data_IF_061131962757
#
_entry.id   IF_061131962757
#
_cell.length_a   1.000
_cell.length_b   1.000
_cell.length_c   1.000
_cell.angle_alpha   90.00
_cell.angle_beta   90.00
_cell.angle_gamma   90.00
#
_symmetry.space_group_name_H-M   'P 1'
#
loop_
_entity.id
_entity.type
_entity.pdbx_description
1 polymer ?
#
# COMPACT_ATOMS: atom_id res chain seq x y z
N UNK A 1 3.20 -17.29 33.90
CA UNK A 1 2.49 -15.90 33.10
C UNK A 1 2.79 -16.11 31.60
N UNK A 2 1.97 -16.67 30.96
CA UNK A 2 2.59 -16.73 29.21
C UNK A 2 2.51 -15.51 28.89
N UNK A 3 3.65 -14.40 28.70
CA UNK A 3 3.49 -13.34 27.26
C UNK A 3 3.23 -14.09 26.09
N UNK A 4 2.23 -14.43 25.77
CA UNK A 4 1.88 -14.59 24.23
C UNK A 4 1.61 -12.85 23.71
N UNK A 5 2.17 -12.23 23.33
CA UNK A 5 2.06 -10.73 23.39
C UNK A 5 3.23 -11.28 21.89
N UNK A 6 2.98 -11.29 20.77
CA UNK A 6 3.90 -11.28 19.51
C UNK A 6 3.46 -11.07 18.54
N UNK A 7 2.67 -11.97 17.81
CA UNK A 7 2.24 -12.29 16.43
C UNK A 7 0.83 -11.71 15.87
N UNK A 8 0.32 -10.98 16.62
CA UNK A 8 -0.95 -10.26 16.28
C UNK A 8 -0.90 -8.89 16.52
N UNK A 9 -0.33 -7.93 16.63
CA UNK A 9 -0.14 -6.55 16.56
C UNK A 9 0.92 -6.18 15.60
N UNK A 10 0.20 -5.95 14.13
CA UNK A 10 0.85 -5.04 12.93
C UNK A 10 1.43 -3.71 13.49
N UNK A 11 2.26 -2.60 13.21
CA UNK A 11 2.47 -1.45 13.13
C UNK A 11 1.77 -0.52 12.13
N UNK A 12 0.82 0.84 12.56
CA UNK A 12 0.62 1.42 11.30
C UNK A 12 1.87 2.03 10.76
N UNK A 13 2.60 2.17 10.73
CA UNK A 13 4.12 2.00 10.40
C UNK A 13 4.30 1.02 9.34
N UNK A 14 4.43 -0.30 9.53
CA UNK A 14 4.85 -1.26 9.12
C UNK A 14 3.35 -1.40 7.82
N UNK A 15 2.46 -1.71 8.00
CA UNK A 15 1.39 -1.47 7.05
C UNK A 15 1.51 -0.34 6.00
N UNK A 16 1.88 0.87 6.68
CA UNK A 16 2.11 1.71 5.99
C UNK A 16 3.15 1.74 4.67
N UNK A 17 4.27 1.01 5.50
CA UNK A 17 5.10 0.74 4.04
C UNK A 17 4.96 -0.53 2.97
N UNK A 18 4.35 -1.00 3.65
CA UNK A 18 3.27 -2.75 2.56
C UNK A 18 2.61 -1.95 1.48
N UNK A 19 2.01 -1.28 1.91
CA UNK A 19 0.64 -0.46 0.88
C UNK A 19 1.30 0.57 0.05
N UNK A 20 2.91 0.98 0.72
CA UNK A 20 3.46 2.35 -0.21
C UNK A 20 3.81 1.43 -1.48
N UNK A 21 4.44 0.18 -0.97
CA UNK A 21 5.17 -0.59 -1.29
C UNK A 21 4.29 -1.15 -3.34
N UNK A 22 3.36 -2.24 -2.38
CA UNK A 22 2.52 -2.37 -3.40
C UNK A 22 1.65 -1.38 -4.56
N UNK A 23 1.49 -0.25 -3.51
CA UNK A 23 0.99 1.26 -4.58
C UNK A 23 1.86 1.32 -5.49
N UNK A 24 3.38 1.53 -5.23
CA UNK A 24 4.57 1.93 -6.50
C UNK A 24 4.47 0.71 -7.29
N UNK A 25 4.03 -0.63 -7.04
CA UNK A 25 4.25 -1.45 -7.85
C UNK A 25 2.88 -0.97 -9.04
N UNK A 26 1.87 -0.25 -8.72
CA UNK A 26 0.80 -0.49 -9.43
C UNK A 26 -0.46 -1.11 -9.43
N UNK A 27 -0.10 -1.82 -7.98
CA UNK A 27 -1.39 -2.68 -7.46
C UNK A 27 -2.52 -1.71 -7.44
N UNK A 28 -3.62 -2.07 -7.43
CA UNK A 28 -4.99 -1.98 -7.39
C UNK A 28 -5.39 -1.45 -5.66
N UNK A 29 -5.75 -0.67 -5.25
CA UNK A 29 -6.27 -0.72 -4.01
C UNK A 29 -7.40 -1.79 -3.47
N UNK A 30 -7.90 -1.97 -4.25
CA UNK A 30 -8.74 -3.78 -3.86
C UNK A 30 -7.72 -4.81 -3.87
N UNK A 31 -6.79 -5.26 -4.66
CA UNK A 31 -6.08 -6.12 -4.39
C UNK A 31 -5.11 -5.58 -3.00
N UNK A 32 -4.47 -4.54 -3.19
CA UNK A 32 -3.84 -4.11 -1.76
C UNK A 32 -4.87 -4.80 -0.89
N UNK A 33 -6.34 -4.41 -0.43
CA UNK A 33 -6.07 -4.67 0.74
C UNK A 33 -6.36 -6.36 1.26
N UNK A 34 -6.62 -7.05 -0.11
CA UNK A 34 -6.54 -8.57 -0.38
C UNK A 34 -5.39 -9.01 0.60
N UNK A 35 -4.32 -8.60 0.07
CA UNK A 35 -3.32 -8.84 0.32
C UNK A 35 -2.51 -8.59 1.81
N UNK A 36 -3.26 -7.20 2.13
CA UNK A 36 -3.13 -6.85 3.42
C UNK A 36 -4.09 -8.14 4.67
N UNK A 37 -4.86 -8.35 3.80
CA UNK A 37 -6.08 -9.07 4.69
C UNK A 37 -5.15 -10.75 5.01
N UNK A 38 -4.86 -10.98 3.81
CA UNK A 38 -4.51 -12.47 3.43
C UNK A 38 -2.60 -12.68 4.96
N UNK A 39 -2.26 -11.36 4.48
CA UNK A 39 -0.73 -11.14 5.64
C UNK A 39 -1.02 -10.87 7.17
N UNK A 40 -1.81 -9.68 7.95
CA UNK A 40 -2.33 -9.42 8.45
C UNK A 40 -3.62 -9.58 9.40
N UNK A 41 -4.99 -10.35 8.76
CA UNK A 41 -5.89 -10.91 8.95
C UNK A 41 -6.95 -9.54 8.71
N UNK A 42 -8.36 -9.76 8.72
CA UNK A 42 -9.43 -8.75 8.23
C UNK A 42 -9.67 -7.47 9.31
N UNK A 43 -8.44 -7.72 10.21
CA UNK A 43 -9.12 -6.07 11.04
C UNK A 43 -7.96 -5.26 10.42
N UNK A 44 -6.98 -5.94 9.73
CA UNK A 44 -5.71 -4.90 9.41
C UNK A 44 -6.37 -3.31 9.27
N UNK A 45 -7.55 -2.67 7.80
CA UNK A 45 -7.90 -1.76 7.85
C UNK A 45 -8.67 -1.91 6.97
N UNK A 46 -9.54 -1.22 6.50
CA UNK A 46 -10.75 -1.09 5.33
C UNK A 46 -9.93 -0.87 3.88
N UNK A 47 -11.02 -0.97 3.02
CA UNK A 47 -10.79 -0.95 1.72
C UNK A 47 -10.89 0.41 1.37
N UNK A 48 -11.20 1.11 2.33
CA UNK A 48 -11.19 3.18 1.96
C UNK A 48 -10.42 3.56 2.62
N UNK A 49 -9.77 3.14 3.70
CA UNK A 49 -8.43 3.39 4.52
C UNK A 49 -6.99 3.34 3.30
N UNK A 50 -7.02 2.24 3.26
CA UNK A 50 -6.08 1.85 2.06
C UNK A 50 -6.12 2.63 1.04
N UNK A 51 -7.42 3.51 -0.25
CA UNK A 51 -7.46 4.33 -1.07
C UNK A 51 -7.07 5.38 -0.99
N UNK A 52 -7.79 6.17 0.96
CA UNK A 52 -6.83 7.09 1.30
C UNK A 52 -5.74 7.35 1.63
N UNK A 53 -5.12 6.47 1.64
CA UNK A 53 -3.53 6.04 1.52
C UNK A 53 -2.82 6.27 0.36
N UNK A 54 -3.48 5.52 -0.82
CA UNK A 54 -3.40 5.33 -2.33
C UNK A 54 -2.69 6.94 -2.50
N UNK A 55 -4.11 7.73 -2.46
CA UNK A 55 -4.24 9.34 -3.05
C UNK A 55 -3.26 9.87 -2.51
N UNK A 56 -3.14 9.82 -1.38
CA UNK A 56 -1.82 10.26 0.02
C UNK A 56 -0.56 10.13 -0.89
N UNK A 57 -0.50 8.85 -1.56
CA UNK A 57 0.97 9.20 -1.74
C UNK A 57 1.45 9.00 -3.65
N UNK A 58 -0.11 9.21 -4.25
CA UNK A 58 0.15 10.49 -5.29
C UNK A 58 0.36 11.78 -5.12
N UNK A 59 -0.11 12.45 -4.26
CA UNK A 59 -0.23 14.13 -4.28
C UNK A 59 1.18 14.24 -3.22
N UNK A 60 2.28 13.02 -2.75
CA UNK A 60 3.37 13.08 -2.71
C UNK A 60 4.74 13.11 -3.49
N UNK A 61 4.66 12.55 -4.41
CA UNK A 61 4.89 12.34 -6.01
C UNK A 61 4.44 13.65 -7.00
N UNK A 62 4.55 14.79 -6.98
CA UNK A 62 4.27 16.26 -7.47
C UNK A 62 5.67 16.65 -7.65
N UNK A 63 6.47 15.50 -8.43
CA UNK A 63 7.49 15.26 -9.48
C UNK A 63 7.10 14.80 -10.22
N UNK A 64 5.71 15.21 -11.25
CA UNK A 64 4.81 14.62 -12.08
C UNK A 64 5.87 14.75 -13.49
N UNK A 65 6.35 13.45 -14.08
CA UNK A 65 6.81 13.54 -15.60
C UNK A 65 5.54 12.75 -15.78
N UNK A 66 4.43 13.17 -16.43
CA UNK A 66 3.40 12.46 -17.14
C UNK A 66 3.41 12.05 -18.46
N UNK A 67 3.59 10.71 -18.42
CA UNK A 67 3.31 10.16 -19.70
C UNK A 67 2.20 10.87 -20.58
N UNK A 68 1.99 10.81 -21.92
CA UNK A 68 1.31 11.34 -23.08
C UNK A 68 -0.20 10.68 -23.13
N UNK A 69 -0.29 9.98 -22.07
CA UNK A 69 -1.95 9.43 -21.85
C UNK A 69 -2.32 9.39 -20.40
N UNK A 70 -1.48 10.46 -19.74
CA UNK A 70 -2.08 11.12 -18.13
C UNK A 70 -2.10 9.75 -17.43
N UNK A 71 -1.21 8.99 -17.49
CA UNK A 71 -0.76 7.97 -16.48
C UNK A 71 0.13 8.10 -15.37
N UNK A 72 -0.20 7.89 -14.04
CA UNK A 72 0.51 7.90 -13.12
C UNK A 72 1.75 6.68 -12.93
N UNK A 73 2.65 6.70 -13.60
CA UNK A 73 3.38 5.27 -13.61
C UNK A 73 4.48 5.73 -12.79
N UNK A 74 4.91 4.89 -11.77
CA UNK A 74 6.21 5.37 -11.30
C UNK A 74 7.12 4.21 -11.43
N UNK A 75 8.75 4.59 -11.35
CA UNK A 75 9.80 4.25 -12.25
C UNK A 75 10.31 2.72 -12.08
N UNK A 76 9.59 2.49 -11.18
CA UNK A 76 10.15 0.56 -11.37
C UNK A 76 9.14 -0.33 -12.25
N UNK A 77 8.78 0.19 -13.22
CA UNK A 77 8.90 -0.55 -14.21
C UNK A 77 9.52 -1.30 -15.51
N UNK A 78 10.50 -0.65 -15.08
CA UNK A 78 11.86 -1.33 -16.34
C UNK A 78 12.58 -2.02 -14.96
N UNK A 79 12.46 -3.78 -15.72
CA UNK A 79 13.06 -4.83 -15.54
C UNK A 79 12.96 -5.82 -15.80
N UNK A 80 12.74 -5.69 -17.15
CA UNK A 80 12.88 -7.28 -17.79
C UNK A 80 13.77 -7.40 -18.91
#
# INVERSE_FOLDING_TARGET
MERRYVLNSWSKEEVRAVTRYEWARGVSGTEIHNRLVEVYGPGVMSTQMVRRWCRTFSGRHTESWTDAHGHYRCKYQEGG
#
